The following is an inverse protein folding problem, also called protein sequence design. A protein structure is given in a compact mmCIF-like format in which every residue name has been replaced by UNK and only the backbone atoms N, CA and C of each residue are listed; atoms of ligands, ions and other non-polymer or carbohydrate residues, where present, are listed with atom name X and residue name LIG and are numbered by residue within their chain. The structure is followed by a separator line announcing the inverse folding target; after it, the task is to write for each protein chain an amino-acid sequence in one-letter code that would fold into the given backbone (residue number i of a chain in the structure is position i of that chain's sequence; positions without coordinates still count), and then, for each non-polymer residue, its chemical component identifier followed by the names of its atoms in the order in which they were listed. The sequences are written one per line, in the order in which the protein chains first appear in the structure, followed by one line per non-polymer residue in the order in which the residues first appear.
data_IF_688929962210
#
_entry.id   IF_688929962210
#
_cell.length_a   1.000
_cell.length_b   1.000
_cell.length_c   1.000
_cell.angle_alpha   90.00
_cell.angle_beta   90.00
_cell.angle_gamma   90.00
#
_symmetry.space_group_name_H-M   'P 1'
#
loop_
_entity.id
_entity.type
_entity.pdbx_description
1 polymer ?
#
# COMPACT_ATOMS: atom_id res chain seq x y z
N UNK A 1 -19.42 -16.93 -7.98
CA UNK A 1 -18.36 -16.83 -7.60
C UNK A 1 -17.75 -15.18 -7.63
N UNK A 2 -18.11 -14.45 -8.36
CA UNK A 2 -17.93 -12.85 -8.41
C UNK A 2 -18.76 -12.51 -7.01
N UNK A 3 -20.33 -12.60 -7.06
CA UNK A 3 -21.08 -12.19 -5.93
C UNK A 3 -20.53 -12.48 -4.50
N UNK A 4 -19.78 -13.49 -4.16
CA UNK A 4 -19.62 -13.94 -3.51
C UNK A 4 -18.03 -13.33 -2.24
N UNK A 5 -17.22 -13.37 -3.68
CA UNK A 5 -15.65 -12.63 -3.48
C UNK A 5 -16.14 -10.96 -3.30
N UNK A 6 -17.43 -10.17 -3.46
CA UNK A 6 -17.87 -9.34 -3.77
C UNK A 6 -18.43 -9.24 -2.01
N UNK A 7 -18.94 -10.10 -1.60
CA UNK A 7 -19.66 -9.91 -0.63
C UNK A 7 -18.14 -9.53 0.54
N UNK A 8 -18.19 -11.05 0.44
CA UNK A 8 -16.59 -10.88 1.36
C UNK A 8 -16.01 -9.09 1.50
N UNK A 9 -15.60 -9.17 0.59
CA UNK A 9 -14.85 -7.78 0.43
C UNK A 9 -15.81 -6.30 0.53
N UNK A 10 -17.25 -6.38 0.86
CA UNK A 10 -17.93 -5.53 1.15
C UNK A 10 -18.19 -5.67 3.10
N UNK A 11 -17.96 -6.97 3.32
CA UNK A 11 -17.75 -7.29 4.74
C UNK A 11 -16.40 -6.70 5.55
N UNK A 12 -15.06 -7.18 4.84
CA UNK A 12 -14.05 -6.25 5.35
C UNK A 12 -14.04 -4.97 5.17
N UNK A 13 -14.95 -4.30 4.16
CA UNK A 13 -14.88 -2.68 4.15
C UNK A 13 -15.70 -2.29 5.36
N UNK A 14 -16.87 -2.61 5.37
CA UNK A 14 -17.47 -2.59 6.24
C UNK A 14 -16.63 -2.54 8.03
N UNK A 15 -16.56 -3.65 8.19
CA UNK A 15 -15.48 -3.78 9.48
C UNK A 15 -14.51 -2.95 9.50
N UNK A 16 -13.87 -2.41 8.78
CA UNK A 16 -12.62 -1.39 8.89
C UNK A 16 -13.41 0.42 8.43
N UNK A 17 -14.30 0.38 8.23
CA UNK A 17 -15.35 1.15 7.94
C UNK A 17 -15.66 2.04 9.76
N UNK A 18 -15.55 0.33 10.59
CA UNK A 18 -16.20 0.64 12.35
C UNK A 18 -15.08 1.14 12.81
N UNK A 19 -13.69 1.27 12.59
CA UNK A 19 -12.69 2.24 12.87
C UNK A 19 -12.54 3.35 11.54
N UNK A 20 -12.62 3.18 10.84
CA UNK A 20 -12.02 4.63 9.84
C UNK A 20 -13.39 5.44 9.38
N UNK A 21 -14.07 5.80 10.18
CA UNK A 21 -14.97 7.06 9.49
C UNK A 21 -14.78 7.95 8.53
N UNK A 22 -16.13 7.92 7.32
CA UNK A 22 -16.12 8.31 6.70
C UNK A 22 -14.79 8.73 5.59
N UNK A 23 -14.42 7.36 5.40
CA UNK A 23 -13.29 7.23 4.17
C UNK A 23 -13.14 5.96 4.05
N UNK A 24 -14.35 5.46 2.91
CA UNK A 24 -14.83 4.64 2.75
C UNK A 24 -13.59 4.51 0.95
N UNK A 25 -13.64 5.76 0.35
CA UNK A 25 -12.80 5.43 -0.75
C UNK A 25 -11.31 4.98 -0.93
N UNK A 26 -10.46 5.94 0.37
CA UNK A 26 -9.57 5.25 0.69
C UNK A 26 -9.72 3.68 1.33
N UNK A 27 -9.87 3.30 1.91
CA UNK A 27 -10.79 1.81 2.54
C UNK A 27 -10.33 1.00 1.31
N UNK A 28 -11.51 1.47 0.20
CA UNK A 28 -11.51 0.73 -0.86
C UNK A 28 -10.26 0.34 -1.54
N UNK A 29 -10.03 1.59 -1.57
CA UNK A 29 -8.11 1.28 -2.27
C UNK A 29 -7.43 0.86 -1.71
N UNK A 30 -7.00 1.02 -0.11
CA UNK A 30 -6.17 0.17 0.28
C UNK A 30 -6.54 -1.74 0.20
N UNK A 31 -7.66 -1.80 0.16
CA UNK A 31 -8.65 -3.27 0.08
C UNK A 31 -8.05 -3.32 -1.21
N UNK A 32 -7.75 -2.54 -2.30
CA UNK A 32 -8.20 -2.96 -3.65
C UNK A 32 -6.23 -3.52 -3.88
N UNK A 33 -5.54 -2.59 -3.29
CA UNK A 33 -4.37 -3.02 -3.06
C UNK A 33 -3.85 -4.52 -2.41
N UNK A 34 -4.23 -4.55 -1.37
CA UNK A 34 -4.10 -5.85 -0.67
C UNK A 34 -4.39 -7.07 -1.27
N UNK A 35 -5.52 -6.95 -1.78
CA UNK A 35 -6.41 -7.94 -3.05
C UNK A 35 -4.90 -8.08 -4.10
N UNK A 36 -4.35 -7.01 -4.52
CA UNK A 36 -3.56 -7.05 -5.87
C UNK A 36 -2.20 -7.60 -5.34
N UNK A 37 -2.08 -7.92 -4.25
CA UNK A 37 -0.70 -8.01 -3.50
C UNK A 37 0.36 -6.98 -3.77
N UNK A 38 0.14 -5.71 -3.45
CA UNK A 38 0.53 -4.74 -3.72
C UNK A 38 0.69 -3.62 -2.74
N UNK A 39 2.21 -2.73 -2.17
CA UNK A 39 2.48 -2.20 -1.21
C UNK A 39 1.92 -0.52 -1.50
N UNK A 40 1.07 -0.27 -0.27
CA UNK A 40 1.06 0.99 -0.40
C UNK A 40 1.60 2.50 0.06
N UNK A 41 1.47 3.36 -0.70
CA UNK A 41 2.41 5.07 0.06
C UNK A 41 1.05 5.29 0.44
N UNK A 42 1.14 5.96 2.21
CA UNK A 42 0.36 6.58 2.73
C UNK A 42 1.16 8.11 2.55
N UNK A 43 0.46 8.78 1.96
CA UNK A 43 1.24 10.58 1.84
C UNK A 43 0.15 11.52 2.54
N UNK A 44 -0.20 11.98 4.09
CA UNK A 44 -0.74 12.60 4.46
C UNK A 44 0.34 13.05 5.90
N UNK A 45 -0.82 14.70 6.19
CA UNK A 45 -0.52 15.03 7.63
C UNK A 45 -0.29 14.12 9.36
N UNK A 46 0.30 14.16 10.33
CA UNK A 46 0.26 13.54 11.41
C UNK A 46 -1.07 13.06 12.03
N UNK A 47 -2.02 12.29 12.32
CA UNK A 47 -3.30 12.24 12.95
C UNK A 47 -4.42 11.55 12.15
N UNK A 48 -3.90 11.59 10.93
CA UNK A 48 -5.08 10.92 10.11
C UNK A 48 -5.63 9.20 10.04
N UNK A 49 -5.63 8.75 10.84
CA UNK A 49 -5.55 6.95 10.93
C UNK A 49 -4.58 6.33 10.48
N UNK A 50 -3.68 6.58 9.71
CA UNK A 50 -3.21 5.91 8.94
C UNK A 50 -2.40 4.11 9.94
N UNK A 51 -2.42 4.50 10.94
CA UNK A 51 -1.66 3.30 11.83
C UNK A 51 -3.03 2.25 12.10
N UNK A 52 -3.89 3.15 12.34
CA UNK A 52 -5.38 2.68 12.53
C UNK A 52 -6.30 2.12 11.37
N UNK A 53 -6.18 2.48 9.88
CA UNK A 53 -6.15 1.89 8.99
C UNK A 53 -5.48 0.67 8.26
N UNK A 54 -4.21 0.60 8.78
CA UNK A 54 -3.23 -0.90 8.45
C UNK A 54 -3.53 -1.61 9.10
N UNK A 55 -3.91 -1.43 10.75
CA UNK A 55 -4.30 -2.26 11.74
C UNK A 55 -5.83 -2.60 11.45
N UNK A 56 -6.39 -2.18 11.39
CA UNK A 56 -8.15 -2.49 11.20
C UNK A 56 -7.96 -3.35 9.77
N UNK A 57 -7.01 -3.77 8.82
CA UNK A 57 -7.42 -4.02 7.37
C UNK A 57 -6.39 -5.57 7.93
N UNK A 58 -5.43 -5.74 8.48
CA UNK A 58 -4.92 -6.44 9.39
C UNK A 58 -5.74 -7.40 9.68
N UNK A 59 -6.54 -6.66 11.08
CA UNK A 59 -7.36 -7.70 11.85
C UNK A 59 -8.64 -8.36 10.99
N UNK A 60 -8.61 -7.65 10.27
CA UNK A 60 -10.03 -8.06 9.31
C UNK A 60 -9.96 -9.19 8.59
N UNK A 61 -8.69 -9.20 7.61
CA UNK A 61 -8.15 -10.33 6.58
C UNK A 61 -6.75 -11.52 7.43
N UNK A 62 -7.29 -11.81 8.68
CA UNK A 62 -6.90 -12.85 9.64
C UNK A 62 -5.38 -11.96 9.58
N UNK A 63 -4.44 -11.30 9.60
CA UNK A 63 -3.20 -11.46 9.20
C UNK A 63 -2.35 -10.84 10.38
N UNK A 64 -1.11 -10.86 10.71
CA UNK A 64 -0.42 -10.93 11.63
C UNK A 64 0.20 -9.30 10.94
N UNK A 65 0.22 -8.28 11.82
CA UNK A 65 0.48 -6.89 12.12
C UNK A 65 1.32 -6.44 12.85
N UNK A 66 2.48 -6.02 12.15
CA UNK A 66 3.94 -4.86 13.00
C UNK A 66 4.09 -3.95 12.46
N UNK A 67 4.36 -3.15 13.57
CA UNK A 67 4.46 -1.37 13.24
C UNK A 67 6.04 -1.14 13.48
N UNK A 68 6.99 -0.56 12.21
CA UNK A 68 8.36 -0.17 12.65
C UNK A 68 8.40 1.11 12.11
N UNK A 69 8.62 1.86 13.06
CA UNK A 69 9.05 3.33 13.46
C UNK A 69 9.83 3.86 12.44
N UNK A 70 10.10 4.29 11.40
CA UNK A 70 11.24 4.83 10.97
C UNK A 70 11.68 6.59 11.48
N UNK A 71 13.26 6.15 11.93
CA UNK A 71 14.32 7.24 12.65
C UNK A 71 15.56 7.26 11.62
N UNK A 72 15.90 8.14 12.44
CA UNK A 72 17.19 8.58 11.82
C UNK A 72 18.27 7.76 12.08
N UNK A 73 17.94 7.06 12.97
CA UNK A 73 18.99 5.81 13.60
C UNK A 73 18.68 4.60 13.47
N UNK A 74 17.55 4.33 12.83
CA UNK A 74 17.31 3.35 12.29
C UNK A 74 18.33 2.14 11.58
N UNK A 75 18.54 1.02 12.11
CA UNK A 75 19.43 0.03 11.25
C UNK A 75 19.08 -0.61 10.46
N UNK A 76 19.21 -1.19 9.27
CA UNK A 76 18.24 -2.11 8.06
C UNK A 76 18.46 -3.45 9.34
N UNK A 77 18.97 -3.88 9.85
CA UNK A 77 18.96 -5.27 11.34
C UNK A 77 17.84 -5.10 11.68
N UNK A 78 17.37 -4.08 12.23
CA UNK A 78 16.43 -3.48 13.32
C UNK A 78 15.13 -3.99 12.43
N UNK A 79 14.89 -3.85 11.22
CA UNK A 79 13.70 -4.04 10.08
C UNK A 79 14.13 -5.68 9.62
N UNK A 80 15.08 -5.90 9.21
CA UNK A 80 15.47 -7.42 8.70
C UNK A 80 15.00 -8.05 9.98
N UNK A 81 15.82 -7.98 10.63
CA UNK A 81 16.29 -9.43 11.87
C UNK A 81 17.86 -8.87 11.61
N UNK A 82 18.44 -9.86 12.72
CA UNK A 82 19.65 -10.05 12.93
C UNK A 82 20.48 -11.11 13.72
N UNK A 83 21.39 -11.75 13.41
CA UNK A 83 21.85 -12.91 14.08
C UNK A 83 22.51 -12.99 15.52
N UNK A 84 21.77 -13.54 16.48
CA UNK A 84 22.43 -13.26 17.57
C UNK A 84 23.23 -14.88 18.15
N UNK A 85 24.49 -14.91 19.02
CA UNK A 85 25.01 -15.96 19.45
C UNK A 85 24.13 -16.03 20.77
N UNK A 86 23.47 -17.15 21.03
CA UNK A 86 22.75 -18.04 21.65
C UNK A 86 23.19 -18.52 22.78
N UNK A 87 24.14 -18.26 23.64
CA UNK A 87 24.98 -18.65 25.09
C UNK A 87 24.58 -20.16 25.86
N UNK A 88 23.27 -20.32 25.71
CA UNK A 88 22.55 -21.55 26.30
C UNK A 88 22.81 -23.06 25.49
N UNK A 89 22.75 -22.45 23.93
CA UNK A 89 23.00 -23.66 22.73
C UNK A 89 24.14 -23.78 22.46
N UNK A 90 25.19 -22.87 22.29
CA UNK A 90 26.52 -22.24 21.55
C UNK A 90 26.75 -21.91 19.95
N UNK A 91 24.58 -21.97 19.79
CA UNK A 91 25.01 -21.78 18.30
C UNK A 91 24.00 -20.36 17.98
N UNK A 92 24.05 -19.88 16.72
CA UNK A 92 24.35 -18.50 16.17
C UNK A 92 22.53 -18.77 15.65
N UNK A 93 21.97 -17.93 16.24
CA UNK A 93 19.98 -18.02 16.16
C UNK A 93 20.27 -16.94 15.50
N UNK A 94 19.22 -16.63 14.35
CA UNK A 94 18.27 -15.75 13.74
C UNK A 94 17.43 -14.96 14.33
N UNK A 95 17.11 -14.02 15.10
CA UNK A 95 15.82 -13.48 15.02
C UNK A 95 15.55 -12.40 14.46
N UNK A 96 14.27 -12.87 13.80
CA UNK A 96 13.46 -12.07 12.59
C UNK A 96 13.25 -10.94 12.94
N UNK A 97 13.20 -9.96 12.01
CA UNK A 97 13.03 -8.56 12.74
C UNK A 97 11.34 -8.25 12.20
N UNK A 98 10.53 -7.10 12.64
CA UNK A 98 9.92 -6.62 12.57
C UNK A 98 8.70 -6.80 11.09
N UNK A 99 9.71 -7.22 9.93
CA UNK A 99 9.10 -6.97 8.78
C UNK A 99 8.81 -8.43 8.29
N UNK A 100 9.13 -9.27 9.36
CA UNK A 100 8.48 -11.18 9.31
C UNK A 100 7.17 -10.91 9.57
N UNK A 101 5.89 -10.05 9.32
CA UNK A 101 4.98 -10.17 9.68
C UNK A 101 3.96 -10.10 8.42
N UNK A 102 2.66 -10.64 8.24
CA UNK A 102 1.55 -10.82 6.57
C UNK A 102 1.45 -9.33 6.26
N UNK A 103 1.91 -8.47 7.44
CA UNK A 103 0.78 -6.58 7.24
C UNK A 103 2.15 -6.08 8.12
N UNK A 104 2.73 -5.46 7.79
CA UNK A 104 3.81 -4.44 7.52
C UNK A 104 3.39 -3.16 7.67
N UNK A 105 3.00 -2.21 8.72
CA UNK A 105 3.02 -0.65 8.73
C UNK A 105 4.62 -0.09 8.71
N UNK A 106 5.48 0.53 7.23
CA UNK A 106 6.48 1.55 8.11
C UNK A 106 5.90 2.70 8.22
N UNK A 107 6.35 3.13 9.28
CA UNK A 107 5.58 4.63 9.09
C UNK A 107 6.65 5.64 9.49
N UNK A 108 6.48 7.08 8.85
CA UNK A 108 7.19 7.61 8.78
C UNK A 108 8.88 7.27 7.82
N UNK A 109 8.49 6.37 6.72
CA UNK A 109 10.22 5.68 5.73
C UNK A 109 10.79 6.95 5.13
N UNK A 110 10.57 8.41 5.09
CA UNK A 110 11.55 9.38 4.92
C UNK A 110 12.20 10.01 6.18
N UNK A 111 12.10 9.52 7.19
CA UNK A 111 12.91 9.69 8.04
C UNK A 111 13.99 9.01 8.25
N UNK A 112 14.43 7.56 7.96
CA UNK A 112 15.56 6.70 8.03
C UNK A 112 16.13 7.02 6.70
N UNK A 113 17.42 6.38 7.61
CA UNK A 113 19.14 6.56 6.13
C UNK A 113 18.34 6.00 4.79
N UNK A 114 18.65 6.01 3.36
CA UNK A 114 18.74 5.36 2.39
C UNK A 114 19.05 3.75 2.27
N UNK A 115 19.97 3.61 2.97
CA UNK A 115 20.18 2.45 3.48
C UNK A 115 19.40 1.33 3.63
N UNK A 116 18.56 2.09 5.15
CA UNK A 116 17.41 1.28 5.71
C UNK A 116 15.73 1.01 4.85
N UNK A 117 15.88 2.30 4.21
CA UNK A 117 14.97 2.06 3.45
C UNK A 117 15.07 1.36 2.39
N UNK A 118 16.37 1.27 1.64
CA UNK A 118 16.59 0.45 0.83
C UNK A 118 16.44 -1.77 1.47
N UNK A 119 16.98 -1.64 2.72
CA UNK A 119 16.48 -2.96 2.86
C UNK A 119 15.16 -3.14 3.24
N UNK A 120 14.43 -2.12 3.43
CA UNK A 120 12.67 -2.40 3.36
C UNK A 120 11.88 -2.88 1.87
N UNK A 121 12.40 -1.75 1.41
CA UNK A 121 12.24 -1.98 -0.26
C UNK A 121 12.70 -3.34 -1.34
N UNK A 122 13.88 -3.69 -0.84
CA UNK A 122 14.34 -4.87 -0.96
C UNK A 122 13.77 -6.25 -0.41
N UNK A 123 13.08 -6.74 0.67
CA UNK A 123 12.30 -7.39 1.16
C UNK A 123 10.78 -7.35 0.73
N UNK A 124 10.23 -5.69 -0.14
CA UNK A 124 9.44 -6.08 -0.71
C UNK A 124 9.17 -6.36 -2.01
N UNK A 125 10.32 -6.43 -2.38
CA UNK A 125 10.42 -7.02 -4.17
C UNK A 125 10.87 -8.30 -4.33
N UNK A 126 11.77 -8.59 -3.38
CA UNK A 126 12.31 -10.15 -3.34
C UNK A 126 11.00 -11.13 -2.48
N UNK A 127 10.47 -10.25 -1.58
CA UNK A 127 9.32 -11.35 -0.52
C UNK A 127 10.08 -12.20 0.46
N UNK A 128 11.75 -12.11 0.15
CA UNK A 128 12.65 -12.53 1.68
C UNK A 128 13.44 -11.51 1.97
N UNK A 129 14.08 -11.80 2.70
CA UNK A 129 15.81 -11.28 3.49
C UNK A 129 16.66 -11.71 3.60
N UNK A 130 18.03 -11.52 3.06
CA UNK A 130 19.02 -12.32 3.73
C UNK A 130 20.08 -11.73 4.57
N UNK A 131 20.16 -12.38 5.75
CA UNK A 131 21.43 -12.04 6.40
C UNK A 131 22.08 -12.75 6.25
N UNK A 132 23.51 -12.11 6.61
CA UNK A 132 24.81 -13.24 6.51
C UNK A 132 24.49 -14.24 6.05
N UNK A 133 24.47 -14.40 4.99
CA UNK A 133 24.57 -15.08 3.10
C UNK A 133 23.33 -16.08 3.63
N UNK A 134 22.41 -16.18 4.78
CA UNK A 134 21.27 -16.92 4.33
C UNK A 134 20.16 -16.40 4.21
N UNK A 135 18.90 -16.79 3.17
CA UNK A 135 18.31 -15.96 2.59
C UNK A 135 16.33 -16.43 4.12
N UNK A 136 16.22 -15.66 4.32
CA UNK A 136 14.83 -16.19 4.66
C UNK A 136 13.24 -15.81 4.17
N UNK A 137 12.39 -16.34 4.29
CA UNK A 137 11.32 -16.25 3.15
C UNK A 137 10.18 -15.47 4.28
N UNK A 138 9.78 -14.47 3.69
CA UNK A 138 8.57 -13.55 4.54
C UNK A 138 7.38 -14.52 4.13
N UNK A 139 6.44 -14.09 5.04
CA UNK A 139 5.31 -14.83 5.78
C UNK A 139 4.16 -14.92 4.25
N UNK A 140 3.27 -15.28 3.51
CA UNK A 140 2.62 -14.95 3.10
C UNK A 140 1.09 -14.96 3.38
N UNK A 141 0.20 -14.16 3.15
CA UNK A 141 0.72 -13.18 2.19
C UNK A 141 1.49 -11.72 2.45
N UNK A 142 2.33 -11.32 2.09
CA UNK A 142 2.95 -9.99 2.60
C UNK A 142 2.51 -8.89 1.89
N UNK A 143 2.83 -7.89 2.70
CA UNK A 143 2.23 -6.46 2.51
C UNK A 143 3.09 -5.51 3.53
N UNK A 144 3.49 -4.18 2.85
CA UNK A 144 3.99 -3.17 2.90
C UNK A 144 2.71 -1.91 3.15
N UNK A 145 2.87 -1.14 3.88
CA UNK A 145 1.87 0.32 4.02
C UNK A 145 3.02 1.06 4.70
N UNK A 146 3.65 1.80 3.57
CA UNK A 146 4.53 3.04 4.25
C UNK A 146 3.88 4.26 4.47
N UNK A 147 4.22 4.73 5.21
CA UNK A 147 3.56 6.35 5.51
C UNK A 147 5.01 7.38 5.43
N UNK A 148 4.39 8.66 4.44
CA UNK A 148 5.42 9.57 4.80
C UNK A 148 4.64 11.01 5.04
N UNK A 149 5.14 12.00 5.55
CA UNK A 149 4.68 13.29 5.76
C UNK A 149 5.28 14.39 4.60
N UNK A 150 4.96 14.67 3.99
CA UNK A 150 5.34 15.75 3.18
C UNK A 150 5.53 17.03 3.82
N UNK A 151 5.28 17.57 5.29
CA UNK A 151 5.50 18.73 5.58
C UNK A 151 7.28 18.86 6.45
N UNK A 152 7.47 17.64 6.51
CA UNK A 152 9.05 17.98 7.72
C UNK A 152 10.13 17.69 6.61
N UNK A 153 10.65 18.56 6.67
CA UNK A 153 11.61 18.96 5.48
C UNK A 153 13.21 18.80 6.07
N UNK A 154 13.08 18.86 7.90
CA UNK A 154 14.50 19.05 8.56
C UNK A 154 14.74 17.20 8.45
N UNK A 155 15.95 16.65 8.64
CA UNK A 155 16.01 15.25 8.70
C UNK A 155 15.89 14.32 7.69
N UNK A 156 14.77 14.99 6.85
CA UNK A 156 14.33 13.18 5.99
C UNK A 156 14.98 13.35 4.90
N UNK A 157 14.93 11.96 3.96
CA UNK A 157 15.54 11.66 3.16
C UNK A 157 14.63 11.20 2.45
N UNK A 158 13.78 12.08 1.11
CA UNK A 158 13.10 11.90 0.12
C UNK A 158 13.40 9.96 -0.96
N UNK A 159 12.20 9.65 -0.84
CA UNK A 159 12.26 8.21 -1.57
C UNK A 159 12.42 8.27 -3.02
N UNK A 160 13.58 8.14 -3.63
CA UNK A 160 13.87 8.30 -5.04
C UNK A 160 12.82 7.41 -6.01
N UNK A 161 12.70 8.24 -7.49
CA UNK A 161 11.59 7.72 -8.19
C UNK A 161 11.46 5.90 -7.86
N UNK A 162 12.66 5.49 -8.85
CA UNK A 162 13.17 4.34 -8.59
C UNK A 162 12.31 3.49 -6.96
N UNK A 163 11.85 4.26 -6.13
CA UNK A 163 12.07 3.63 -4.86
C UNK A 163 10.20 3.47 -5.03
N UNK A 164 10.04 4.85 -5.33
CA UNK A 164 8.24 5.34 -5.13
C UNK A 164 7.47 4.32 -6.25
N UNK A 165 8.28 3.99 -7.73
CA UNK A 165 7.35 3.04 -8.26
C UNK A 165 7.31 1.64 -8.08
N UNK A 166 7.98 0.88 -7.10
CA UNK A 166 7.75 -0.28 -6.12
C UNK A 166 6.09 -0.19 -5.29
N UNK A 167 5.79 0.71 -5.31
CA UNK A 167 4.35 1.22 -4.53
C UNK A 167 3.11 1.02 -5.74
N UNK A 168 2.14 0.33 -5.46
CA UNK A 168 1.13 0.21 -6.20
C UNK A 168 0.58 0.88 -6.53
N UNK A 169 -0.05 1.53 -5.08
CA UNK A 169 -1.05 2.92 -4.76
C UNK A 169 -0.05 3.95 -3.94
N UNK A 170 -0.48 5.28 -4.22
CA UNK A 170 -0.63 6.24 -3.29
C UNK A 170 -1.88 6.78 -2.68
N UNK A 171 -1.88 6.45 -1.70
CA UNK A 171 -3.57 7.50 -1.12
C UNK A 171 -3.33 8.49 -0.26
N UNK A 172 -3.89 9.04 0.05
CA UNK A 172 -4.06 10.09 1.04
C UNK A 172 -5.21 10.02 1.79
N UNK A 173 -5.35 10.01 3.41
CA UNK A 173 -6.32 9.77 4.09
C UNK A 173 -7.24 11.22 4.66
N UNK A 174 -6.43 12.46 4.53
CA UNK A 174 -7.10 13.61 4.97
C UNK A 174 -7.62 13.43 6.56
N UNK A 175 -8.04 14.93 6.58
CA UNK A 175 -8.46 14.90 8.18
C UNK A 175 -9.95 14.38 7.87
N UNK A 176 -10.86 13.90 8.61
CA UNK A 176 -11.80 13.52 9.16
C UNK A 176 -12.87 14.55 8.74
N UNK A 177 -13.94 14.70 8.46
CA UNK A 177 -14.99 15.65 8.13
C UNK A 177 -15.56 15.73 9.62
N UNK A 178 -16.45 17.22 10.25
CA UNK A 178 -16.92 17.06 11.14
C UNK A 178 -17.46 16.01 12.63
N UNK A 179 -18.18 15.58 11.89
CA UNK A 179 -19.17 14.65 12.08
C UNK A 179 -18.63 13.47 12.15
N UNK A 180 -17.82 12.82 11.39
CA UNK A 180 -16.83 11.79 11.78
C UNK A 180 -15.98 12.33 12.73
N UNK A 181 -15.54 13.27 12.88
CA UNK A 181 -14.21 13.87 13.73
C UNK A 181 -14.92 13.66 15.15
N UNK A 182 -16.27 14.21 15.39
CA UNK A 182 -16.91 14.37 16.80
C UNK A 182 -17.35 12.53 17.27
N UNK A 183 -18.05 11.93 16.42
CA UNK A 183 -17.71 10.43 16.07
C UNK A 183 -17.24 9.86 17.02
N UNK A 184 -15.69 9.85 16.11
CA UNK A 184 -14.15 9.29 16.79
C UNK A 184 -13.98 9.87 18.34
N UNK A 185 -14.16 11.01 18.32
CA UNK A 185 -14.03 11.44 19.90
C UNK A 185 -15.06 11.00 20.65
N UNK A 186 -15.80 11.05 20.61
CA UNK A 186 -17.04 10.27 21.14
C UNK A 186 -16.57 8.53 21.54
N UNK A 187 -16.43 7.45 20.34
CA UNK A 187 -16.47 6.23 20.78
C UNK A 187 -14.79 5.88 21.21
N UNK A 188 -13.94 6.68 21.26
CA UNK A 188 -12.28 6.66 22.01
C UNK A 188 -12.70 6.61 23.40
N UNK A 189 -14.16 7.78 23.92
CA UNK A 189 -13.98 7.60 25.70
C UNK A 189 -14.45 6.40 25.96
N UNK A 190 -15.47 5.42 25.39
CA UNK A 190 -15.87 4.03 25.94
C UNK A 190 -14.72 3.45 26.23
N UNK A 191 -14.33 2.96 24.11
CA UNK A 191 -13.20 1.75 23.72
C UNK A 191 -12.90 2.34 22.92
N UNK A 192 -11.73 1.66 22.81
CA UNK A 192 -11.13 1.97 21.32
C UNK A 192 -11.69 1.17 20.20
N UNK A 193 -12.16 1.80 19.30
CA UNK A 193 -13.25 1.00 18.09
C UNK A 193 -12.32 -0.05 17.71
N UNK A 194 -10.72 -0.32 17.18
CA UNK A 194 -10.34 -1.23 16.94
C UNK A 194 -10.35 -2.74 17.78
N UNK A 195 -10.64 -2.64 19.09
CA UNK A 195 -11.04 -3.59 19.95
C UNK A 195 -12.00 -3.86 19.76
N UNK A 196 -13.20 -3.57 18.85
CA UNK A 196 -14.58 -3.99 18.90
C UNK A 196 -14.86 -4.79 17.64
N UNK A 197 -13.53 -5.09 16.66
CA UNK A 197 -13.36 -5.73 15.44
C UNK A 197 -13.25 -6.66 15.37
N UNK A 198 -13.47 -7.76 14.78
CA UNK A 198 -12.74 -8.79 14.16
C UNK A 198 -12.15 -9.85 13.29
N UNK A 199 -11.85 -10.73 12.97
CA UNK A 199 -11.22 -11.45 11.66
C UNK A 199 -13.03 -11.95 10.70
N UNK A 200 -13.23 -10.97 9.68
CA UNK A 200 -13.68 -11.66 8.83
C UNK A 200 -13.52 -12.85 7.62
N UNK A 201 -12.27 -12.85 7.32
CA UNK A 201 -11.09 -13.86 6.62
C UNK A 201 -10.15 -14.24 7.07
N UNK A 202 -9.97 -15.37 7.30
CA UNK A 202 -8.04 -16.05 7.22
C UNK A 202 -7.52 -15.39 6.61
N UNK A 203 -6.12 -15.15 6.48
CA UNK A 203 -4.64 -14.85 5.58
C UNK A 203 -4.62 -16.21 4.65
N UNK A 204 -5.26 -17.71 4.64
CA UNK A 204 -5.15 -18.24 3.89
C UNK A 204 -6.91 -18.09 3.12
N UNK A 205 -7.72 -17.33 3.59
CA UNK A 205 -8.61 -17.11 3.12
C UNK A 205 -8.37 -16.16 1.66
N UNK A 206 -7.97 -14.96 2.44
CA UNK A 206 -7.09 -13.64 1.72
C UNK A 206 -6.15 -14.51 0.44
N UNK A 207 -5.29 -15.18 0.53
CA UNK A 207 -4.75 -16.10 -0.68
C UNK A 207 -5.80 -16.41 -1.63
N UNK A 208 -6.51 -16.95 -0.88
CA UNK A 208 -7.56 -17.63 -2.09
C UNK A 208 -8.11 -16.50 -2.80
N UNK A 209 -8.79 -15.32 -2.51
CA UNK A 209 -9.49 -14.30 -3.21
C UNK A 209 -8.24 -13.64 -3.82
N UNK A 210 -7.39 -13.42 -3.32
CA UNK A 210 -5.96 -12.89 -4.39
C UNK A 210 -5.66 -13.41 -5.95
N UNK A 211 -5.86 -14.63 -5.39
CA UNK A 211 -5.74 -15.70 -6.17
C UNK A 211 -6.84 -15.98 -7.56
N UNK A 212 -8.02 -15.27 -7.03
CA UNK A 212 -9.21 -15.33 -7.62
C UNK A 212 -9.50 -13.74 -8.41
N UNK A 213 -9.14 -12.72 -8.10
CA UNK A 213 -8.64 -11.49 -8.46
C UNK A 213 -7.84 -11.55 -9.23
N UNK A 214 -6.98 -12.40 -9.17
CA UNK A 214 -5.99 -12.42 -10.50
C UNK A 214 -6.46 -12.64 -11.44
N UNK A 215 -7.56 -13.88 -11.89
CA UNK A 215 -8.32 -14.61 -12.70
C UNK A 215 -9.30 -13.50 -12.78
N UNK A 216 -9.46 -12.48 -12.81
CA UNK A 216 -10.75 -11.41 -13.55
C UNK A 216 -10.35 -11.66 -14.74
N UNK A 217 -11.46 -11.43 -15.55
CA UNK A 217 -11.16 -11.57 -17.16
C UNK A 217 -10.58 -10.28 -17.38
N UNK A 218 -9.78 -10.03 -18.20
CA UNK A 218 -9.09 -8.93 -18.78
C UNK A 218 -9.71 -9.33 -20.87
N UNK A 219 -10.36 -8.09 -21.38
CA UNK A 219 -9.99 -8.26 -22.66
C UNK A 219 -8.80 -7.92 -23.18
N UNK A 220 -8.47 -8.31 -24.81
CA UNK A 220 -7.06 -7.48 -24.93
C UNK A 220 -7.61 -6.35 -25.32
N UNK A 221 -8.69 -5.16 -25.37
CA UNK A 221 -9.02 -4.19 -25.68
C UNK A 221 -8.31 -3.03 -24.61
N UNK A 222 -8.52 -3.66 -23.30
CA UNK A 222 -8.64 -3.29 -21.63
C UNK A 222 -7.38 -3.35 -21.55
N UNK A 223 -6.45 -4.33 -22.35
CA UNK A 223 -4.74 -4.33 -22.19
C UNK A 223 -4.05 -3.57 -22.90
N UNK A 224 -4.70 -3.46 -23.84
CA UNK A 224 -4.21 -2.13 -24.61
C UNK A 224 -4.45 -0.90 -24.21
N UNK A 225 -5.97 -0.67 -23.69
CA UNK A 225 -6.06 0.78 -23.35
C UNK A 225 -5.16 1.08 -22.16
N UNK A 226 -5.10 0.01 -21.11
CA UNK A 226 -4.07 0.62 -20.03
C UNK A 226 -2.65 1.00 -20.40
N UNK A 227 -2.25 0.76 -21.60
CA UNK A 227 -0.87 0.44 -22.30
C UNK A 227 -1.00 2.05 -23.35
N UNK A 228 -2.43 2.65 -23.65
CA UNK A 228 -2.30 3.69 -24.33
C UNK A 228 -2.53 4.46 -22.94
N UNK A 229 -3.29 4.50 -21.91
CA UNK A 229 -3.10 5.05 -20.62
C UNK A 229 -1.59 5.72 -20.63
N UNK A 230 -0.89 4.40 -20.27
CA UNK A 230 0.37 4.62 -19.50
C UNK A 230 1.45 5.49 -20.59
N UNK A 231 1.28 4.99 -22.07
CA UNK A 231 2.20 5.31 -23.21
C UNK A 231 1.77 7.38 -23.20
N UNK A 232 0.23 7.91 -22.85
CA UNK A 232 -0.13 9.15 -22.64
C UNK A 232 0.45 9.67 -21.89
N UNK A 233 1.17 8.97 -20.92
CA UNK A 233 1.80 9.99 -19.85
C UNK A 233 3.00 9.82 -19.98
N UNK A 234 3.85 9.45 -20.87
CA UNK A 234 5.05 9.14 -21.27
C UNK A 234 5.54 10.43 -22.40
N UNK A 235 4.29 10.35 -23.48
CA UNK A 235 4.84 11.20 -24.87
C UNK A 235 3.74 12.79 -24.40
N UNK A 236 3.65 13.02 -22.66
CA UNK A 236 3.15 14.13 -22.23
C UNK A 236 4.10 14.92 -21.94
N UNK A 237 3.71 16.39 -22.98
CA UNK A 237 4.91 17.57 -23.02
C UNK A 237 5.10 18.01 -21.61
N UNK A 238 4.64 17.90 -20.74
CA UNK A 238 4.82 18.43 -19.40
C UNK A 238 5.27 16.98 -18.82
N UNK A 239 5.48 16.32 -19.04
CA UNK A 239 6.16 15.03 -18.30
C UNK A 239 7.18 14.79 -18.52
N UNK A 240 8.57 14.67 -17.36
CA UNK A 240 9.81 14.24 -17.91
C UNK A 240 10.73 12.71 -17.81
N UNK A 241 9.59 11.82 -16.84
CA UNK A 241 9.14 10.68 -16.87
C UNK A 241 8.00 10.33 -16.43
N UNK A 242 7.32 9.42 -17.45
CA UNK A 242 6.31 8.87 -17.43
C UNK A 242 6.09 7.37 -16.48
N UNK A 243 4.85 6.62 -16.96
CA UNK A 243 4.66 5.73 -16.09
C UNK A 243 5.47 4.31 -16.74
N UNK A 244 6.15 3.52 -15.25
CA UNK A 244 6.46 2.79 -15.85
C UNK A 244 6.00 1.21 -16.34
N UNK A 245 6.20 0.74 -17.00
CA UNK A 245 5.87 -0.73 -17.03
C UNK A 245 5.26 -1.25 -15.58
N UNK A 246 6.03 -0.99 -14.46
CA UNK A 246 5.12 -1.32 -13.57
C UNK A 246 4.00 -0.91 -13.26
N UNK A 247 4.00 0.58 -13.29
CA UNK A 247 2.86 1.58 -13.33
C UNK A 247 1.85 0.98 -14.11
N UNK A 248 1.55 0.53 -15.61
CA UNK A 248 0.79 -0.20 -15.95
C UNK A 248 0.13 -1.58 -15.43
N UNK A 249 1.19 -2.22 -15.26
CA UNK A 249 0.93 -3.79 -14.37
C UNK A 249 -0.21 -3.51 -13.26
N UNK A 250 0.35 -2.59 -12.12
CA UNK A 250 -0.25 -2.07 -11.08
C UNK A 250 -1.71 -1.74 -11.44
N UNK A 251 -1.91 -0.63 -12.24
CA UNK A 251 -3.14 -0.30 -12.72
C UNK A 251 -3.85 -1.24 -13.47
N UNK A 252 -3.75 -2.34 -14.04
CA UNK A 252 -4.75 -3.49 -14.53
C UNK A 252 -4.68 -4.65 -13.26
N UNK A 253 -3.74 -4.87 -12.63
CA UNK A 253 -4.08 -5.62 -11.13
C UNK A 253 -5.37 -4.98 -10.17
N UNK A 254 -4.92 -3.36 -9.81
CA UNK A 254 -6.14 -3.15 -9.20
C UNK A 254 -7.03 -2.83 -9.83
N UNK A 255 -7.41 -2.82 -10.74
CA UNK A 255 -8.95 -2.73 -11.85
C UNK A 255 -9.41 -4.35 -12.22
N UNK A 256 -8.51 -5.05 -11.91
CA UNK A 256 -9.24 -6.61 -11.95
C UNK A 256 -9.74 -6.97 -10.05
N UNK A 257 -8.89 -6.44 -9.50
CA UNK A 257 -9.59 -5.90 -7.65
C UNK A 257 -10.98 -4.98 -7.69
N UNK A 258 -10.88 -3.95 -8.11
CA UNK A 258 -12.13 -3.20 -8.30
C UNK A 258 -13.52 -3.94 -9.37
N UNK A 259 -13.25 -4.25 -10.32
CA UNK A 259 -13.93 -5.43 -10.76
C UNK A 259 -15.02 -6.19 -9.83
N UNK A 260 -13.75 -7.33 -9.18
CA UNK A 260 -14.24 -8.10 -8.22
C UNK A 260 -15.57 -7.51 -6.62
N UNK A 261 -14.34 -6.05 -5.86
CA UNK A 261 -15.13 -5.79 -5.14
C UNK A 261 -16.30 -5.12 -5.91
N UNK A 262 -16.80 -5.06 -7.06
CA UNK A 262 -17.93 -4.67 -7.59
C UNK A 262 -18.76 -5.27 -7.92
N UNK A 263 -18.57 -6.67 -7.96
CA UNK A 263 -19.11 -7.54 -7.72
C UNK A 263 -19.45 -8.27 -9.47
N UNK A 264 -18.18 -7.80 -10.15
CA UNK A 264 -17.93 -7.98 -11.79
C UNK A 264 -16.84 -9.25 -11.93
N UNK A 265 -17.01 -10.25 -13.09
CA UNK A 265 -15.99 -11.20 -13.51
C UNK A 265 -15.23 -10.49 -14.44
N UNK A 266 -15.16 -9.13 -15.23
CA UNK A 266 -14.94 -8.52 -16.16
C UNK A 266 -14.32 -7.24 -15.52
N UNK A 267 -13.17 -6.90 -16.14
CA UNK A 267 -12.37 -5.36 -16.19
C UNK A 267 -13.52 -4.47 -17.37
N UNK A 268 -13.54 -3.02 -16.80
CA UNK A 268 -13.91 -2.11 -17.58
C UNK A 268 -13.05 -1.04 -17.61
N UNK A 269 -13.18 -0.54 -19.08
CA UNK A 269 -12.37 1.35 -18.92
C UNK A 269 -12.35 1.88 -17.74
N UNK A 270 -13.79 2.34 -16.97
CA UNK A 270 -13.81 2.93 -15.76
C UNK A 270 -13.20 2.36 -14.74
N UNK A 271 -13.06 0.78 -14.52
CA UNK A 271 -12.27 0.43 -13.70
C UNK A 271 -10.81 0.94 -13.71
N UNK A 272 -10.16 1.08 -15.05
CA UNK A 272 -9.05 1.84 -14.89
C UNK A 272 -8.69 3.24 -15.30
N UNK A 273 -9.89 3.84 -15.34
CA UNK A 273 -9.95 5.16 -15.31
C UNK A 273 -9.97 6.02 -13.57
N UNK A 274 -10.90 5.42 -13.06
CA UNK A 274 -10.63 5.74 -11.47
C UNK A 274 -9.38 5.37 -10.62
N UNK A 275 -8.51 4.10 -11.49
CA UNK A 275 -7.11 3.75 -10.40
C UNK A 275 -6.33 4.33 -11.30
N UNK A 276 -6.03 4.96 -12.25
CA UNK A 276 -5.24 5.74 -12.80
C UNK A 276 -4.77 6.99 -11.91
N UNK A 277 -5.21 7.46 -11.00
CA UNK A 277 -4.19 8.67 -10.28
C UNK A 277 -3.86 8.15 -8.98
N UNK A 278 -4.62 7.15 -8.97
CA UNK A 278 -3.88 6.40 -7.78
C UNK A 278 -2.72 5.30 -8.13
N UNK A 279 -2.31 5.07 -9.06
CA UNK A 279 -1.25 4.11 -9.22
C UNK A 279 -0.21 5.11 -10.05
N UNK A 280 -1.02 6.01 -11.13
CA UNK A 280 0.38 6.55 -11.91
C UNK A 280 0.94 7.46 -11.68
N UNK A 281 -0.22 8.60 -10.73
CA UNK A 281 0.27 9.73 -10.39
C UNK A 281 2.15 10.26 -9.41
N UNK A 282 2.25 9.17 -8.68
CA UNK A 282 3.20 8.65 -7.74
C UNK A 282 4.75 8.24 -8.98
N UNK A 283 4.53 8.37 -10.55
CA UNK A 283 5.18 7.69 -11.23
C UNK A 283 6.36 8.18 -11.72
N UNK A 284 4.95 9.74 -11.82
CA UNK A 284 5.47 10.92 -13.35
C UNK A 284 6.18 11.50 -12.28
N UNK A 285 7.17 12.19 -13.17
CA UNK A 285 8.57 12.88 -12.93
C UNK A 285 7.79 14.41 -14.08
N UNK A 286 7.29 15.46 -13.35
CA UNK A 286 7.34 16.43 -14.35
C UNK A 286 7.96 17.30 -14.75
N UNK A 287 8.40 17.92 -15.89
CA UNK A 287 9.41 18.48 -16.65
C UNK A 287 9.67 19.87 -15.48
N UNK A 288 11.04 20.32 -15.80
CA UNK A 288 11.41 21.19 -14.95
C UNK A 288 10.05 22.89 -14.98
N UNK A 289 9.91 22.89 -16.47
CA UNK A 289 8.99 23.76 -16.69
C UNK A 289 7.54 23.85 -16.33
N UNK A 290 7.37 22.78 -16.24
CA UNK A 290 5.86 22.26 -15.25
C UNK A 290 5.66 22.55 -14.35
N UNK A 291 6.86 22.12 -13.97
CA UNK A 291 7.34 22.48 -12.15
C UNK A 291 7.19 23.71 -11.73
N UNK A 292 7.85 24.58 -12.52
CA UNK A 292 7.58 26.38 -11.91
C UNK A 292 6.01 26.80 -12.64
N UNK A 293 5.25 26.24 -13.13
CA UNK A 293 3.77 26.23 -13.45
C UNK A 293 2.89 25.80 -12.33
N UNK A 294 3.33 25.23 -11.44
CA UNK A 294 2.79 24.13 -10.39
C UNK A 294 2.09 22.98 -10.66
N UNK A 295 2.44 22.82 -11.78
CA UNK A 295 1.30 21.13 -12.02
C UNK A 295 1.73 20.24 -11.74
N UNK A 296 0.63 19.53 -11.29
CA UNK A 296 0.91 17.96 -10.63
C UNK A 296 0.86 17.09 -11.56
N UNK A 297 1.45 15.83 -11.24
CA UNK A 297 1.40 14.69 -11.72
C UNK A 297 -0.13 14.37 -11.81
N UNK A 298 -0.98 14.71 -10.91
CA UNK A 298 -2.61 13.99 -10.84
C UNK A 298 -3.44 15.00 -11.95
N UNK A 299 -2.83 16.02 -11.78
CA UNK A 299 -3.45 17.18 -12.95
C UNK A 299 -3.04 16.57 -14.67
N UNK A 300 -2.25 15.95 -14.34
CA UNK A 300 -2.03 15.34 -15.78
C UNK A 300 -2.68 14.39 -16.12
N UNK A 301 -2.65 13.03 -15.28
CA UNK A 301 -3.28 11.77 -15.48
C UNK A 301 -4.74 11.94 -15.84
N UNK A 302 -5.80 13.33 -14.63
CA UNK A 302 -7.11 13.49 -15.08
C UNK A 302 -7.38 14.08 -16.82
N UNK A 303 -6.04 14.18 -17.54
CA UNK A 303 -6.59 15.43 -18.93
C UNK A 303 -5.95 13.83 -19.97
N UNK A 304 -4.93 12.98 -19.40
CA UNK A 304 -4.58 12.10 -20.47
C UNK A 304 -5.76 11.04 -20.26
#
# INVERSE_FOLDING_TARGET
MSEELSAVASRIIANVERVILGKRTEIELALMAVLSRGHILIEDVPGTGKTMLARALAVSVGCTFKRIQFTPDLLPSDVTGVTVYNQKHGEFEFRRGPIHAQMVLADEINRATPKTQSALLEAMEERQVTVDGTSYALPAPFLVMATQNPIEYEGTFPLPEAQLDRFMMRIRLGYPARADEIAILTAQKEQHPIETISEVISADGLRDLQASVARTHVDRLITEYVVDVATATRDHQEVYLGASPRGSSALLRAAQARAVIQGRDFVSPDDVKALAESTLAHRLIVSPGARMRNVEPRTIIRQA
#
